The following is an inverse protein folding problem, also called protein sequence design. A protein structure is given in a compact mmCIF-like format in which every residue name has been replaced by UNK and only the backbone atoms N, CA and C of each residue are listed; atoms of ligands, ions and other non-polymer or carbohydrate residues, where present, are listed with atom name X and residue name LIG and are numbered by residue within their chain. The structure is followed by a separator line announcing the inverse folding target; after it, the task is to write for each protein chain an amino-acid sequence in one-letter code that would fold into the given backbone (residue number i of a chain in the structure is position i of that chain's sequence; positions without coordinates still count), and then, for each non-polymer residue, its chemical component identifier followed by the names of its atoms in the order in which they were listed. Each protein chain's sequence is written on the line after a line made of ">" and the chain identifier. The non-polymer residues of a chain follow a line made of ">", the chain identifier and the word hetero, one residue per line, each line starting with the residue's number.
data_IF_331316317052
#
_entry.id   IF_331316317052
#
_cell.length_a   1.000
_cell.length_b   1.000
_cell.length_c   1.000
_cell.angle_alpha   90.00
_cell.angle_beta   90.00
_cell.angle_gamma   90.00
#
_symmetry.space_group_name_H-M   'P 1'
#
loop_
_entity.id
_entity.type
_entity.pdbx_description
1 polymer ?
#
# COMPACT_ATOMS: atom_id res chain seq x y z
N UNK A 1 19.82 28.86 6.27
CA UNK A 1 19.01 27.85 7.67
C UNK A 1 17.84 27.54 7.58
N UNK A 2 18.12 26.42 7.66
CA UNK A 2 16.81 25.21 7.55
C UNK A 2 16.29 24.45 8.79
N UNK A 3 14.90 24.52 9.29
CA UNK A 3 15.16 24.47 10.34
C UNK A 3 14.54 22.54 10.70
N UNK A 4 14.72 22.02 12.14
CA UNK A 4 14.63 20.68 12.50
C UNK A 4 13.72 20.09 11.90
N UNK A 5 13.22 19.11 10.84
CA UNK A 5 13.03 17.97 10.42
C UNK A 5 12.58 16.84 11.92
N UNK A 6 11.21 17.00 11.80
CA UNK A 6 10.82 16.06 13.30
C UNK A 6 10.89 14.59 12.58
N UNK A 7 12.04 14.09 12.97
CA UNK A 7 12.12 12.62 13.24
C UNK A 7 11.19 11.79 13.82
N UNK A 8 10.24 11.04 13.49
CA UNK A 8 9.52 10.23 14.17
C UNK A 8 10.62 9.07 15.20
N UNK A 9 10.25 8.87 16.38
CA UNK A 9 10.90 8.61 17.50
C UNK A 9 11.73 6.84 17.06
N UNK A 10 10.94 6.20 16.61
CA UNK A 10 10.58 4.54 15.94
C UNK A 10 11.75 3.74 14.89
N UNK A 11 12.64 5.16 13.73
CA UNK A 11 13.83 4.91 13.68
C UNK A 11 13.79 4.16 11.83
N UNK A 12 12.52 3.92 12.04
CA UNK A 12 12.20 3.03 10.31
C UNK A 12 12.39 2.93 9.55
N UNK A 13 12.42 2.24 8.17
CA UNK A 13 12.92 3.07 6.73
C UNK A 13 11.89 4.50 6.52
N UNK A 14 12.45 5.21 5.38
CA UNK A 14 11.42 5.73 5.21
C UNK A 14 10.28 5.20 5.07
N UNK A 15 8.75 6.03 5.29
CA UNK A 15 7.44 5.65 4.21
C UNK A 15 8.35 5.93 3.37
N UNK A 16 7.49 4.68 2.06
CA UNK A 16 7.49 5.08 0.70
C UNK A 16 7.12 6.85 -0.25
N UNK A 17 7.56 6.98 -0.72
CA UNK A 17 7.84 8.69 -1.04
C UNK A 17 6.65 8.40 -2.39
N UNK A 18 5.21 9.41 -1.27
CA UNK A 18 3.58 9.39 -2.16
C UNK A 18 4.09 9.36 -3.66
N UNK A 19 3.42 7.85 -3.95
CA UNK A 19 3.81 7.82 -5.56
C UNK A 19 3.06 8.62 -6.20
N UNK A 20 4.00 8.89 -7.36
CA UNK A 20 3.49 9.78 -8.58
C UNK A 20 2.08 9.86 -8.68
N UNK A 21 1.59 10.92 -8.75
CA UNK A 21 -0.05 11.07 -8.61
C UNK A 21 -0.95 10.78 -10.06
N UNK A 22 -0.91 9.33 -9.52
CA UNK A 22 -1.63 8.97 -10.79
C UNK A 22 -1.78 9.64 -12.02
N UNK A 23 -0.71 9.50 -12.59
CA UNK A 23 -0.77 10.65 -14.02
C UNK A 23 -1.45 9.78 -14.62
N UNK A 24 -2.17 10.38 -15.21
CA UNK A 24 -3.67 10.36 -16.18
C UNK A 24 -3.78 8.93 -16.95
N UNK A 25 -3.20 8.19 -16.95
CA UNK A 25 -2.86 6.57 -18.22
C UNK A 25 -4.14 5.78 -17.49
N UNK A 26 -4.80 5.58 -18.96
CA UNK A 26 -5.28 4.17 -18.35
C UNK A 26 -5.40 3.41 -17.79
N UNK A 27 -4.04 2.53 -17.64
CA UNK A 27 -3.71 1.70 -16.33
C UNK A 27 -4.43 1.83 -14.94
N UNK A 28 -4.27 3.13 -14.51
CA UNK A 28 -4.67 3.72 -13.16
C UNK A 28 -6.72 4.30 -13.14
N UNK A 29 -6.96 4.13 -14.33
CA UNK A 29 -8.41 4.80 -14.46
C UNK A 29 -9.15 3.68 -13.97
N UNK A 30 -10.52 3.68 -13.23
CA UNK A 30 -11.63 3.15 -12.82
C UNK A 30 -12.49 2.52 -13.66
N UNK A 31 -12.36 2.78 -14.78
CA UNK A 31 -13.26 2.52 -16.40
C UNK A 31 -12.01 1.49 -17.42
N UNK A 32 -10.81 1.58 -16.96
CA UNK A 32 -10.11 0.77 -17.84
C UNK A 32 -9.93 -0.63 -17.30
N UNK A 33 -10.35 -1.53 -18.59
CA UNK A 33 -10.26 -2.58 -18.07
C UNK A 33 -8.45 -3.39 -19.17
N UNK A 34 -8.04 -4.17 -18.14
CA UNK A 34 -6.26 -4.39 -18.51
C UNK A 34 -6.86 -5.87 -19.24
N UNK A 35 -5.83 -5.36 -20.71
CA UNK A 35 -5.49 -6.86 -21.93
C UNK A 35 -5.16 -8.04 -20.97
N UNK A 36 -5.81 -9.33 -22.21
CA UNK A 36 -5.72 -10.52 -21.71
C UNK A 36 -4.23 -10.78 -21.05
N UNK A 37 -4.15 -11.23 -19.80
CA UNK A 37 -2.72 -11.69 -19.20
C UNK A 37 -1.60 -12.38 -20.13
N UNK A 38 -2.26 -13.47 -21.13
CA UNK A 38 -1.42 -14.22 -22.04
C UNK A 38 -0.97 -12.84 -23.14
N UNK A 39 -1.55 -11.75 -23.68
CA UNK A 39 -0.98 -11.21 -24.69
C UNK A 39 -0.26 -10.69 -23.93
N UNK A 40 -0.17 -9.86 -22.79
CA UNK A 40 0.86 -9.03 -21.61
C UNK A 40 2.07 -10.06 -21.98
N UNK A 41 2.16 -11.04 -21.40
CA UNK A 41 3.36 -12.32 -21.30
C UNK A 41 3.97 -12.37 -22.81
N UNK A 42 3.10 -12.48 -23.93
CA UNK A 42 3.70 -12.63 -24.86
C UNK A 42 4.52 -11.25 -25.50
N UNK A 43 3.78 -10.30 -25.35
CA UNK A 43 4.45 -8.91 -25.61
C UNK A 43 5.75 -8.72 -24.33
N UNK A 44 5.37 -9.01 -23.05
CA UNK A 44 6.94 -8.95 -22.41
C UNK A 44 8.00 -9.82 -23.21
N UNK A 45 7.84 -11.05 -23.51
CA UNK A 45 8.82 -12.28 -24.23
C UNK A 45 8.84 -11.46 -25.76
N UNK A 46 8.94 -10.94 -26.28
CA UNK A 46 8.92 -10.35 -27.33
C UNK A 46 9.95 -8.68 -27.10
N UNK A 47 9.76 -8.13 -26.08
CA UNK A 47 10.00 -7.15 -25.34
C UNK A 47 11.67 -7.35 -24.84
N UNK A 48 11.75 -8.40 -24.16
CA UNK A 48 12.67 -8.82 -23.55
C UNK A 48 14.05 -9.46 -24.87
N UNK A 49 13.36 -9.74 -25.86
CA UNK A 49 13.99 -10.14 -26.77
C UNK A 49 14.08 -12.07 -26.84
N UNK A 50 12.98 -12.65 -25.82
CA UNK A 50 13.44 -13.83 -25.62
C UNK A 50 12.44 -14.70 -26.61
N UNK A 51 11.90 -14.04 -27.21
CA UNK A 51 10.99 -14.05 -28.78
C UNK A 51 11.06 -13.32 -29.60
N UNK A 52 11.81 -14.38 -30.75
CA UNK A 52 12.15 -13.41 -31.92
C UNK A 52 10.15 -12.80 -32.95
N UNK A 53 9.30 -14.05 -32.32
CA UNK A 53 7.71 -13.65 -33.02
C UNK A 53 7.23 -11.93 -32.83
N UNK A 54 7.47 -11.38 -33.75
CA UNK A 54 6.93 -10.18 -33.62
C UNK A 54 5.68 -9.62 -33.27
N UNK A 55 4.95 -9.30 -32.25
CA UNK A 55 3.47 -9.21 -31.84
C UNK A 55 3.09 -7.59 -31.74
N UNK A 56 1.70 -7.23 -31.24
CA UNK A 56 1.28 -6.45 -31.60
C UNK A 56 1.36 -5.69 -29.83
N UNK A 57 1.73 -4.40 -29.33
CA UNK A 57 1.37 -4.26 -27.95
C UNK A 57 0.14 -4.09 -27.55
N UNK A 58 0.05 -4.83 -26.52
CA UNK A 58 -1.36 -4.89 -25.75
C UNK A 58 -1.84 -3.71 -25.48
N UNK A 59 -3.56 -3.70 -25.84
CA UNK A 59 -4.34 -2.57 -25.84
C UNK A 59 -5.48 -3.50 -24.92
N UNK A 60 -5.64 -2.81 -23.46
CA UNK A 60 -7.48 -2.86 -22.79
C UNK A 60 -8.11 -2.16 -23.11
N UNK A 61 -9.39 -1.86 -22.78
CA UNK A 61 -10.50 -1.41 -23.26
C UNK A 61 -11.29 -0.26 -22.17
N UNK A 62 -11.73 0.71 -22.70
CA UNK A 62 -12.39 1.67 -21.63
C UNK A 62 -14.02 2.45 -22.77
N UNK A 63 -15.12 1.90 -21.83
CA UNK A 63 -15.96 2.84 -22.72
C UNK A 63 -16.19 3.87 -22.70
N UNK A 64 -15.81 5.02 -21.40
CA UNK A 64 -15.32 6.28 -21.21
C UNK A 64 -14.47 7.19 -21.77
N UNK A 65 -13.83 6.79 -22.93
CA UNK A 65 -12.50 7.32 -23.00
C UNK A 65 -12.79 8.67 -23.76
N UNK A 66 -12.79 10.19 -23.34
CA UNK A 66 -12.72 11.61 -23.68
C UNK A 66 -11.82 11.72 -25.01
N UNK A 67 -11.83 11.47 -25.91
CA UNK A 67 -10.87 12.18 -27.20
C UNK A 67 -10.87 13.81 -27.39
N UNK A 68 -9.22 14.01 -27.39
CA UNK A 68 -9.29 15.59 -28.32
C UNK A 68 -10.26 15.95 -28.95
N UNK A 69 -11.31 17.28 -29.03
CA UNK A 69 -11.89 17.48 -29.83
C UNK A 69 -13.61 16.91 -29.79
N UNK A 70 -13.63 16.09 -29.16
CA UNK A 70 -15.11 15.60 -28.60
C UNK A 70 -15.67 15.99 -27.11
N UNK A 71 -17.06 16.32 -27.05
CA UNK A 71 -18.00 16.71 -26.34
C UNK A 71 -18.52 14.86 -25.24
N UNK A 72 -18.29 14.43 -25.77
CA UNK A 72 -19.27 12.83 -25.05
C UNK A 72 -17.81 11.71 -25.33
N UNK A 73 -17.62 10.63 -24.34
CA UNK A 73 -16.87 9.91 -24.24
C UNK A 73 -17.48 9.11 -24.86
N UNK A 74 -15.94 8.11 -25.81
CA UNK A 74 -16.16 6.84 -26.55
C UNK A 74 -16.03 5.87 -26.09
N UNK A 75 -16.42 4.19 -26.74
CA UNK A 75 -15.34 3.69 -26.50
C UNK A 75 -14.23 2.77 -27.29
N UNK A 76 -13.04 2.86 -26.74
CA UNK A 76 -11.73 2.69 -27.26
C UNK A 76 -11.15 1.98 -26.63
N UNK A 77 -9.90 0.88 -27.75
CA UNK A 77 -9.17 0.08 -27.15
C UNK A 77 -8.00 1.03 -26.34
N UNK A 78 -7.12 1.56 -25.77
CA UNK A 78 -6.42 1.96 -25.19
C UNK A 78 -4.97 0.80 -24.85
N UNK A 79 -4.20 1.65 -24.86
CA UNK A 79 -2.30 1.54 -24.44
C UNK A 79 -2.46 1.83 -23.26
N UNK A 80 -1.96 0.68 -22.26
CA UNK A 80 -2.30 0.68 -20.57
C UNK A 80 -1.45 2.77 -20.33
N UNK A 81 -0.79 3.25 -20.95
CA UNK A 81 0.19 4.47 -21.21
C UNK A 81 -0.55 5.79 -21.61
N UNK A 82 -1.58 5.29 -22.48
CA UNK A 82 -2.46 6.50 -22.79
C UNK A 82 -3.39 7.03 -22.13
N UNK A 83 -2.70 8.75 -22.18
CA UNK A 83 -3.62 9.66 -21.41
C UNK A 83 -5.14 9.44 -21.55
N UNK A 84 -5.46 9.91 -20.29
CA UNK A 84 -7.29 10.14 -20.87
C UNK A 84 -7.97 11.38 -20.42
N UNK A 85 -8.99 12.11 -21.15
CA UNK A 85 -9.13 13.17 -21.45
C UNK A 85 -10.13 13.25 -19.92
N UNK A 86 -10.85 11.99 -19.96
CA UNK A 86 -11.94 11.60 -18.69
C UNK A 86 -11.23 10.78 -18.13
N UNK A 87 -10.27 10.88 -17.27
CA UNK A 87 -9.41 10.14 -16.15
C UNK A 87 -10.64 10.57 -15.11
N UNK A 88 -10.37 8.81 -14.51
CA UNK A 88 -11.23 8.54 -12.90
C UNK A 88 -10.19 7.88 -12.45
N UNK A 89 -9.59 8.19 -11.38
CA UNK A 89 -8.20 7.30 -10.57
C UNK A 89 -8.98 5.98 -9.86
N UNK A 90 -8.59 5.00 -10.22
CA UNK A 90 -9.08 3.27 -9.52
C UNK A 90 -9.21 3.79 -7.92
N UNK A 91 -10.05 3.66 -6.51
CA UNK A 91 -9.49 4.25 -5.41
C UNK A 91 -8.80 3.21 -4.62
N UNK A 92 -8.05 3.87 -4.02
CA UNK A 92 -7.02 2.98 -3.18
C UNK A 92 -7.49 1.87 -2.75
N UNK A 93 -7.17 0.67 -2.50
CA UNK A 93 -7.99 -0.31 -1.72
C UNK A 93 -8.20 0.27 -0.38
N UNK A 94 -8.92 -0.04 0.52
CA UNK A 94 -9.25 0.46 1.94
C UNK A 94 -8.29 -0.32 2.32
N UNK A 95 -6.96 0.11 3.18
CA UNK A 95 -6.42 -0.57 4.06
C UNK A 95 -7.44 -1.20 5.06
N UNK A 96 -6.73 -2.76 5.24
CA UNK A 96 -7.56 -3.44 6.24
C UNK A 96 -7.68 -2.62 7.64
N UNK A 97 -8.31 -2.33 8.43
CA UNK A 97 -8.21 -2.21 9.62
C UNK A 97 -8.29 -3.07 10.83
N UNK A 98 -6.82 -3.31 10.95
CA UNK A 98 -6.01 -5.03 10.61
C UNK A 98 -5.05 -5.33 9.77
N UNK A 99 -4.79 -6.41 10.35
CA UNK A 99 -3.43 -6.79 9.52
C UNK A 99 -1.71 -6.57 10.16
N UNK A 100 -1.78 -5.90 11.05
CA UNK A 100 -0.30 -6.10 12.04
C UNK A 100 -0.47 -7.49 12.44
N UNK A 101 1.26 -7.78 12.29
CA UNK A 101 1.23 -9.19 13.18
C UNK A 101 1.93 -8.65 14.32
N UNK A 102 1.49 -9.25 15.64
CA UNK A 102 1.45 -9.02 17.02
C UNK A 102 2.53 -10.32 17.46
N UNK A 103 2.65 -9.81 18.66
CA UNK A 103 3.71 -10.97 19.36
C UNK A 103 3.52 -10.32 21.24
N UNK A 104 2.44 -11.39 21.55
CA UNK A 104 2.24 -10.76 22.96
C UNK A 104 3.30 -11.65 23.98
N UNK A 105 3.84 -10.95 25.09
CA UNK A 105 4.62 -11.23 25.75
C UNK A 105 4.35 -11.98 26.96
N UNK A 106 3.97 -12.51 27.56
CA UNK A 106 3.45 -12.34 29.28
C UNK A 106 5.16 -13.66 30.45
N UNK A 107 5.42 -12.96 31.39
CA UNK A 107 6.41 -13.25 32.21
C UNK A 107 7.78 -13.63 31.20
N UNK A 108 8.21 -12.90 30.37
CA UNK A 108 9.32 -12.95 29.43
C UNK A 108 9.05 -14.09 27.94
N UNK A 109 8.23 -14.75 28.17
CA UNK A 109 7.77 -15.95 27.25
C UNK A 109 6.80 -14.98 26.31
N UNK A 110 6.61 -16.06 24.73
CA UNK A 110 5.60 -15.19 24.00
C UNK A 110 4.47 -16.82 24.58
N UNK A 111 3.76 -15.37 24.55
CA UNK A 111 2.26 -16.38 24.99
C UNK A 111 1.16 -16.25 23.95
N UNK A 112 0.99 -15.84 22.91
CA UNK A 112 0.31 -15.79 21.86
C UNK A 112 1.36 -15.10 20.70
N UNK A 113 0.95 -15.27 19.70
CA UNK A 113 1.09 -14.17 18.17
C UNK A 113 -0.03 -14.64 16.90
N UNK A 114 0.15 -13.37 16.31
CA UNK A 114 -0.92 -13.66 15.01
C UNK A 114 -1.18 -12.22 14.52
N UNK A 115 -2.05 -12.78 13.24
CA UNK A 115 -2.88 -11.13 12.65
C UNK A 115 -3.42 -10.53 14.13
N UNK A 116 -3.51 -9.25 13.94
CA UNK A 116 -4.20 -8.37 14.92
C UNK A 116 -5.70 -8.61 15.26
N UNK A 117 -6.52 -8.81 14.17
CA UNK A 117 -8.03 -8.88 14.23
C UNK A 117 -8.36 -10.33 14.76
N UNK A 118 -7.19 -11.17 15.66
CA UNK A 118 -7.28 -12.26 15.81
C UNK A 118 -6.94 -12.39 17.33
N UNK A 119 -6.62 -11.33 17.94
CA UNK A 119 -6.02 -11.44 19.46
C UNK A 119 -7.20 -11.76 20.27
N UNK A 120 -6.97 -12.43 21.03
CA UNK A 120 -7.71 -13.55 21.94
C UNK A 120 -8.12 -12.78 22.99
N UNK A 121 -9.58 -12.23 23.34
CA UNK A 121 -9.93 -11.25 24.13
C UNK A 121 -9.10 -10.93 25.38
N UNK A 122 -9.02 -11.91 26.20
CA UNK A 122 -8.05 -12.21 27.21
C UNK A 122 -6.70 -11.54 27.30
N UNK A 123 -5.96 -10.96 26.35
CA UNK A 123 -4.99 -10.32 26.66
C UNK A 123 -5.01 -8.89 25.67
N UNK A 124 -6.58 -8.31 25.69
CA UNK A 124 -7.05 -7.06 25.45
C UNK A 124 -7.08 -5.77 26.30
N UNK A 125 -7.31 -6.19 27.84
CA UNK A 125 -7.25 -6.11 28.61
C UNK A 125 -6.37 -5.23 29.24
N UNK A 126 -4.96 -5.40 29.45
CA UNK A 126 -3.88 -5.13 30.05
C UNK A 126 -3.35 -3.98 29.97
N UNK A 127 -4.05 -2.99 29.05
CA UNK A 127 -3.20 -1.75 28.68
C UNK A 127 -3.86 -0.68 29.96
N UNK A 128 -4.15 -0.79 30.85
CA UNK A 128 -4.55 0.37 31.57
C UNK A 128 -4.40 -0.21 32.99
N UNK A 129 -3.11 -0.18 33.65
CA UNK A 129 -2.62 -0.27 34.76
C UNK A 129 -0.83 0.10 35.24
N UNK A 130 -0.88 1.22 35.15
CA UNK A 130 0.84 1.55 35.52
C UNK A 130 1.07 1.54 36.76
N UNK A 131 1.33 0.43 36.87
CA UNK A 131 1.33 -0.55 38.89
C UNK A 131 2.42 0.84 39.47
N UNK A 132 2.21 0.71 40.68
CA UNK A 132 2.79 1.95 41.50
C UNK A 132 4.67 1.98 41.80
N UNK A 133 4.64 3.17 41.92
CA UNK A 133 6.24 3.30 42.20
C UNK A 133 6.77 2.21 42.67
N UNK A 134 8.01 1.92 42.41
CA UNK A 134 8.91 1.13 43.49
C UNK A 134 9.53 1.86 44.64
N UNK A 135 8.81 1.73 45.71
CA UNK A 135 9.16 2.04 46.86
C UNK A 135 10.45 1.09 47.96
N UNK A 136 11.56 1.75 47.16
CA UNK A 136 12.55 1.63 47.80
C UNK A 136 12.74 2.40 49.46
N UNK A 137 12.35 2.47 50.20
CA UNK A 137 12.83 2.95 51.04
C UNK A 137 13.45 1.99 52.49
N UNK A 138 14.75 1.89 52.18
CA UNK A 138 15.77 1.23 53.23
C UNK A 138 16.81 2.24 53.65
N UNK A 139 16.13 2.83 54.93
CA UNK A 139 17.49 3.22 55.76
C UNK A 139 18.50 2.39 56.69
N UNK A 140 19.39 2.37 57.52
CA UNK A 140 20.25 3.44 57.48
C UNK A 140 21.63 3.25 57.62
N UNK A 141 22.75 3.80 58.38
CA UNK A 141 23.48 4.46 58.73
C UNK A 141 24.55 4.79 59.25
N UNK A 142 25.06 5.80 59.47
CA UNK A 142 26.63 6.31 60.12
C UNK A 142 27.38 6.41 59.02
N UNK A 143 28.33 7.40 59.46
CA UNK A 143 29.29 8.25 60.43
C UNK A 143 29.34 9.37 60.20
#
# INVERSE_FOLDING_TARGET
>A
MIGPTIRGHNGGPPLDEPVDRCSGQCKHCIHWDAPPESEQRVYEWFRLGLSRRRVKRPSGTCDRVLLPGRKSTVFSATSAVFGCLNFEAKPFPVRSTGGGFVTIRWNGRIAWQGPEENVPPRFLQDVLDPGPPDDRGQRDDAS
#
